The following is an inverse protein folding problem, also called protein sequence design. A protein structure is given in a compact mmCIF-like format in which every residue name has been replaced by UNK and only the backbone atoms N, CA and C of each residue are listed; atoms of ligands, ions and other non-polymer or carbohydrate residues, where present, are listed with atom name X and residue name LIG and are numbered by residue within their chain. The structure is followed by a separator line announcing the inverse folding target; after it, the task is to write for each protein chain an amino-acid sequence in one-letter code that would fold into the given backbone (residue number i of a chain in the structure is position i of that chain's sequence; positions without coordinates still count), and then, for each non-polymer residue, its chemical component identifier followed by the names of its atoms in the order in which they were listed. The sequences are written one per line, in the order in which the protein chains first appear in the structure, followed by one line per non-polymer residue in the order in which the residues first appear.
data_IF_399773417931
#
_entry.id   IF_399773417931
#
_cell.length_a   1.000
_cell.length_b   1.000
_cell.length_c   1.000
_cell.angle_alpha   90.00
_cell.angle_beta   90.00
_cell.angle_gamma   90.00
#
_symmetry.space_group_name_H-M   'P 1'
#
loop_
_entity.id
_entity.type
_entity.pdbx_description
1 polymer ?
#
# COMPACT_ATOMS: atom_id res chain seq x y z
N UNK A 1 15.65 -8.64 12.16
CA UNK A 1 14.32 -8.54 12.48
C UNK A 1 13.46 -8.10 11.16
N UNK A 2 12.10 -8.79 11.41
CA UNK A 2 11.25 -7.82 10.66
C UNK A 2 10.40 -7.12 11.18
N UNK A 3 10.76 -5.74 10.16
CA UNK A 3 9.64 -4.94 10.82
C UNK A 3 8.52 -4.53 10.38
N UNK A 4 7.69 -4.07 11.42
CA UNK A 4 6.29 -3.98 10.83
C UNK A 4 6.26 -2.76 9.44
N UNK A 5 6.92 -1.88 9.10
CA UNK A 5 7.10 -0.92 8.25
C UNK A 5 7.33 -1.66 6.98
N UNK A 6 8.67 -3.03 7.02
CA UNK A 6 8.83 -3.61 6.23
C UNK A 6 7.55 -4.36 5.85
N UNK A 7 6.49 -5.07 6.75
CA UNK A 7 5.63 -5.72 6.48
C UNK A 7 4.38 -5.28 5.59
N UNK A 8 4.45 -3.99 6.15
CA UNK A 8 3.04 -2.97 5.73
C UNK A 8 3.68 -2.45 4.10
N UNK A 9 4.93 -2.03 3.94
CA UNK A 9 5.40 -1.71 2.36
C UNK A 9 5.15 -3.10 1.49
N UNK A 10 5.12 -3.84 1.90
CA UNK A 10 5.19 -5.31 1.05
C UNK A 10 3.47 -5.60 0.62
N UNK A 11 2.67 -5.61 1.64
CA UNK A 11 1.48 -5.32 1.50
C UNK A 11 0.65 -4.68 0.67
N UNK A 12 1.07 -3.35 0.72
CA UNK A 12 0.51 -2.12 -0.22
C UNK A 12 1.18 -2.54 -1.52
N UNK A 13 2.56 -2.74 -1.67
CA UNK A 13 3.06 -3.03 -3.17
C UNK A 13 2.35 -4.12 -3.77
N UNK A 14 1.96 -4.93 -3.17
CA UNK A 14 1.15 -6.57 -3.40
C UNK A 14 0.04 -6.39 -3.70
N UNK A 15 -0.73 -5.36 -3.11
CA UNK A 15 -1.77 -4.67 -3.27
C UNK A 15 -1.98 -3.80 -4.73
N UNK A 16 -1.22 -3.20 -4.89
CA UNK A 16 -0.91 -2.35 -5.67
C UNK A 16 -0.93 -3.32 -6.85
N UNK A 17 0.06 -3.94 -7.54
CA UNK A 17 0.08 -5.15 -8.07
C UNK A 17 -1.24 -5.86 -8.53
N UNK A 18 -1.28 -6.18 -7.44
CA UNK A 18 -2.58 -7.39 -7.65
C UNK A 18 -4.02 -6.11 -8.62
N UNK A 19 -4.23 -4.96 -8.12
CA UNK A 19 -4.93 -4.06 -8.59
C UNK A 19 -4.63 -3.55 -9.97
N UNK A 20 -3.45 -3.91 -10.69
CA UNK A 20 -2.98 -2.52 -11.94
C UNK A 20 -2.57 -1.92 -11.20
N UNK A 21 -1.79 -0.94 -9.86
CA UNK A 21 -1.86 0.08 -9.86
C UNK A 21 -3.17 0.87 -9.11
N UNK A 22 -4.29 0.32 -9.41
CA UNK A 22 -5.14 0.47 -8.94
C UNK A 22 -5.35 1.45 -7.31
N UNK A 23 -5.08 2.74 -7.10
CA UNK A 23 -5.03 2.96 -5.58
C UNK A 23 -6.09 2.22 -5.03
N UNK A 24 -7.10 2.83 -5.49
CA UNK A 24 -8.98 2.93 -4.99
C UNK A 24 -8.70 1.30 -4.61
N UNK A 25 -8.69 0.59 -5.31
CA UNK A 25 -9.02 -1.02 -5.30
C UNK A 25 -7.93 -1.66 -4.28
N UNK A 26 -6.40 -0.93 -4.39
CA UNK A 26 -5.99 -1.53 -3.02
C UNK A 26 -6.39 -0.88 -1.81
N UNK A 27 -6.22 0.16 -1.50
CA UNK A 27 -7.00 0.27 -0.21
C UNK A 27 -8.28 0.11 0.40
N UNK A 28 -9.17 -0.23 -0.07
CA UNK A 28 -10.28 -1.30 -0.44
C UNK A 28 -10.23 -2.45 0.03
N UNK A 29 -8.78 -3.17 -0.51
CA UNK A 29 -8.27 -4.69 -0.30
C UNK A 29 -7.70 -4.72 1.09
N UNK A 30 -6.90 -3.16 1.65
CA UNK A 30 -6.13 -3.41 2.91
C UNK A 30 -6.92 -2.31 3.74
N UNK A 31 -8.04 -2.27 3.42
CA UNK A 31 -9.76 -1.61 4.78
C UNK A 31 -8.90 -0.21 5.03
N UNK A 32 -8.23 0.45 4.31
CA UNK A 32 -7.59 1.54 4.76
C UNK A 32 -8.24 2.51 3.96
N UNK A 33 -8.16 4.16 4.04
CA UNK A 33 -8.50 4.84 2.91
C UNK A 33 -7.61 5.36 2.00
N UNK A 34 -8.20 5.89 0.85
CA UNK A 34 -7.10 5.97 -0.45
C UNK A 34 -6.20 7.12 0.19
N UNK A 35 -6.98 8.20 0.63
CA UNK A 35 -5.60 9.16 1.63
C UNK A 35 -4.63 8.47 2.35
N UNK A 36 -4.82 7.59 3.55
CA UNK A 36 -4.04 6.47 3.97
C UNK A 36 -3.01 5.96 3.18
N UNK A 37 -3.53 5.41 1.81
CA UNK A 37 -3.01 4.67 0.82
C UNK A 37 -2.16 5.27 0.58
N UNK A 38 -2.27 6.59 0.07
CA UNK A 38 -0.97 7.92 -1.19
C UNK A 38 -0.24 8.08 0.20
N UNK A 39 -0.58 8.33 1.28
CA UNK A 39 0.58 8.85 1.85
C UNK A 39 1.23 7.37 2.34
N UNK A 40 1.19 6.52 2.22
CA UNK A 40 2.37 5.45 2.82
C UNK A 40 2.66 5.36 1.25
N UNK A 41 2.16 4.98 0.03
CA UNK A 41 2.81 4.81 -1.06
C UNK A 41 4.17 5.80 -1.20
N UNK A 42 3.38 7.28 -0.59
CA UNK A 42 4.51 8.36 -0.71
C UNK A 42 5.81 8.05 -0.07
N UNK A 43 5.17 7.82 1.30
CA UNK A 43 6.24 7.60 2.58
C UNK A 43 7.23 6.47 2.07
N UNK A 44 6.98 5.90 1.55
CA UNK A 44 7.52 4.28 1.30
C UNK A 44 8.37 4.23 -0.22
N UNK A 45 7.91 5.35 -0.92
CA UNK A 45 8.66 5.52 -2.01
C UNK A 45 8.11 5.23 -3.47
N UNK A 46 7.03 4.39 -3.34
CA UNK A 46 6.48 3.15 -4.49
C UNK A 46 5.51 3.60 -5.08
N UNK A 47 5.94 4.73 -5.33
CA UNK A 47 5.35 5.71 -6.92
C UNK A 47 5.82 5.12 -8.25
#
# INVERSE_FOLDING_TARGET
ALRWDSLQKDAIRRALEKHGNQRRAAAKELNISERTLYRKIKEYGLE
#
